data_IF_517199175994
#
_entry.id   IF_517199175994
#
_cell.length_a   1.000
_cell.length_b   1.000
_cell.length_c   1.000
_cell.angle_alpha   90.00
_cell.angle_beta   90.00
_cell.angle_gamma   90.00
#
_symmetry.space_group_name_H-M   'P 1'
#
loop_
_entity.id
_entity.type
_entity.pdbx_description
1 polymer ?
#
# COMPACT_ATOMS: atom_id res chain seq x y z
N UNK A 1 -4.92 0.24 -23.12
CA UNK A 1 -5.15 0.74 -21.88
C UNK A 1 -4.05 0.77 -20.38
N UNK A 2 -3.21 1.06 -20.17
CA UNK A 2 -2.04 0.79 -19.24
C UNK A 2 -3.06 0.78 -17.92
N UNK A 3 -3.58 -0.32 -17.29
CA UNK A 3 -3.95 -0.25 -16.14
C UNK A 3 -3.53 0.68 -14.93
N UNK A 4 -4.08 1.25 -13.86
CA UNK A 4 -3.48 1.81 -12.52
C UNK A 4 -2.59 0.33 -12.00
N UNK A 5 -2.87 -0.69 -12.08
CA UNK A 5 -1.50 -1.66 -11.56
C UNK A 5 -0.37 -1.29 -12.53
N UNK A 6 -0.23 -0.88 -13.85
CA UNK A 6 1.16 -0.65 -14.32
C UNK A 6 1.94 0.68 -13.56
N UNK A 7 1.16 1.46 -13.73
CA UNK A 7 1.36 2.61 -12.52
C UNK A 7 2.45 2.96 -11.42
N UNK A 8 1.18 1.04 -10.60
CA UNK A 8 1.66 1.45 -9.09
C UNK A 8 2.92 0.57 -9.25
N UNK A 9 2.79 -0.70 -10.20
CA UNK A 9 3.97 -1.05 -10.01
C UNK A 9 4.98 -0.27 -10.64
N UNK A 10 5.33 0.65 -11.42
CA UNK A 10 6.32 1.31 -11.86
C UNK A 10 6.83 2.26 -10.52
N UNK A 11 5.76 2.85 -9.68
CA UNK A 11 6.10 3.64 -8.52
C UNK A 11 6.82 2.80 -7.44
N UNK A 12 5.87 1.51 -7.22
CA UNK A 12 7.18 0.13 -6.35
C UNK A 12 8.07 0.06 -7.40
N UNK A 13 8.76 0.92 -7.97
CA UNK A 13 10.24 0.65 -7.98
C UNK A 13 11.14 1.58 -7.37
N UNK A 14 10.45 2.96 -6.80
CA UNK A 14 11.13 4.01 -6.36
C UNK A 14 11.34 3.61 -4.82
N UNK A 15 12.09 4.17 -4.22
CA UNK A 15 12.49 3.99 -2.89
C UNK A 15 11.11 4.25 -1.88
N UNK A 16 11.10 3.07 -0.88
CA UNK A 16 9.31 3.66 -0.07
C UNK A 16 9.88 4.92 0.57
N UNK A 17 8.96 5.38 0.85
CA UNK A 17 8.99 6.50 1.95
C UNK A 17 8.76 5.97 3.45
N UNK A 18 8.80 4.67 3.76
CA UNK A 18 8.62 3.83 4.83
C UNK A 18 8.59 2.61 4.93
N UNK A 19 9.24 1.65 6.11
CA UNK A 19 8.79 -0.13 5.68
C UNK A 19 7.97 -0.37 7.36
N UNK A 20 7.19 -0.82 7.63
CA UNK A 20 6.87 -1.32 8.85
C UNK A 20 6.92 -3.01 8.80
N UNK A 21 7.02 -3.36 9.86
CA UNK A 21 6.44 -4.81 10.20
C UNK A 21 5.82 -5.55 8.76
N UNK A 22 4.85 -5.18 8.39
CA UNK A 22 4.18 -6.46 7.51
C UNK A 22 3.72 -5.20 5.98
N UNK A 23 4.18 -4.48 5.67
CA UNK A 23 3.97 -3.31 5.16
C UNK A 23 5.08 -2.35 4.45
N UNK A 24 5.36 -2.27 3.44
CA UNK A 24 6.35 -1.25 2.25
C UNK A 24 5.54 -0.42 2.06
N UNK A 25 5.68 0.80 2.49
CA UNK A 25 4.72 2.13 2.04
C UNK A 25 6.07 2.91 0.93
N UNK A 26 4.93 3.19 -0.34
CA UNK A 26 5.25 3.36 -1.43
C UNK A 26 4.37 5.41 -1.40
N UNK A 27 5.01 6.25 -2.00
CA UNK A 27 3.98 7.59 -2.39
C UNK A 27 4.45 7.78 -3.44
N UNK A 28 3.32 7.56 -4.06
CA UNK A 28 2.85 7.94 -5.78
C UNK A 28 2.18 8.86 -5.95
N UNK A 29 2.16 9.05 -7.17
CA UNK A 29 1.23 10.71 -7.60
C UNK A 29 -0.25 10.29 -7.56
N UNK A 30 -0.65 8.90 -7.47
CA UNK A 30 -2.15 8.42 -7.48
C UNK A 30 -2.55 8.62 -6.44
N UNK A 31 -1.92 8.46 -5.02
CA UNK A 31 -1.88 8.27 -3.52
C UNK A 31 -0.89 7.59 -3.11
N UNK A 32 -1.29 6.87 -1.42
CA UNK A 32 -0.39 6.11 -0.86
C UNK A 32 -0.62 4.42 -1.16
N UNK A 33 0.68 4.04 -1.39
CA UNK A 33 0.53 2.06 -1.81
C UNK A 33 1.32 1.36 -0.53
N UNK A 34 0.49 0.96 0.47
CA UNK A 34 0.72 -0.05 1.17
C UNK A 34 1.30 -1.99 0.57
N UNK A 35 2.69 -1.82 -0.14
CA UNK A 35 2.53 -3.17 -0.49
C UNK A 35 2.97 -4.31 0.63
N UNK A 36 2.58 -5.50 0.40
CA UNK A 36 2.77 -6.34 1.55
C UNK A 36 3.30 -7.22 1.66
N UNK A 37 4.60 -7.40 2.55
CA UNK A 37 6.43 -7.93 3.13
C UNK A 37 5.58 -9.63 2.78
N UNK A 38 4.49 -9.96 3.52
CA UNK A 38 4.28 -11.40 3.76
C UNK A 38 2.85 -11.86 3.41
N UNK A 39 2.57 -13.37 2.75
CA UNK A 39 1.54 -13.67 2.52
C UNK A 39 0.43 -13.99 3.59
N UNK A 40 0.07 -12.67 4.18
CA UNK A 40 -0.40 -13.13 5.76
C UNK A 40 -2.09 -13.18 5.31
N UNK A 41 -2.91 -12.98 6.12
CA UNK A 41 -4.52 -12.67 6.32
C UNK A 41 -4.74 -11.39 6.15
N UNK A 42 -5.41 -11.19 4.73
CA UNK A 42 -6.06 -9.74 4.44
C UNK A 42 -6.92 -9.09 5.72
N UNK A 43 -7.36 -9.60 6.27
CA UNK A 43 -8.67 -9.24 7.48
C UNK A 43 -7.51 -8.96 8.86
N UNK A 44 -6.25 -9.38 9.10
CA UNK A 44 -4.95 -8.78 9.88
C UNK A 44 -4.73 -7.22 9.25
N UNK A 45 -4.54 -7.64 8.51
CA UNK A 45 -4.02 -6.50 7.38
C UNK A 45 -4.99 -5.21 7.04
N UNK A 46 -6.02 -5.40 7.05
CA UNK A 46 -7.22 -4.43 7.18
C UNK A 46 -7.34 -3.71 8.33
N UNK A 47 -6.82 -4.58 9.41
CA UNK A 47 -7.34 -3.55 10.91
C UNK A 47 -5.94 -3.38 11.00
N UNK A 48 -4.77 -3.87 10.93
CA UNK A 48 -3.23 -3.21 11.37
C UNK A 48 -3.02 -2.15 10.50
N UNK A 49 -3.02 -2.01 8.89
CA UNK A 49 -2.72 -0.86 8.17
C UNK A 49 -3.00 0.87 8.58
N UNK A 50 -4.28 0.48 9.00
CA UNK A 50 -4.04 2.03 10.27
C UNK A 50 -2.89 2.47 10.98
N UNK A 51 -2.57 0.78 11.79
CA UNK A 51 -1.70 1.41 13.17
C UNK A 51 -0.52 1.60 11.98
N UNK A 52 -0.08 0.78 11.28
CA UNK A 52 1.08 0.97 10.46
C UNK A 52 1.55 2.22 9.93
N UNK A 53 -0.27 2.88 9.29
CA UNK A 53 0.48 4.02 8.70
C UNK A 53 1.14 4.84 9.83
N UNK A 54 0.26 4.82 10.49
CA UNK A 54 0.59 6.02 12.02
C UNK A 54 1.95 5.60 12.10
N UNK A 55 2.36 4.52 12.25
CA UNK A 55 4.10 4.53 12.88
C UNK A 55 4.56 5.28 11.76
N UNK A 56 4.44 5.27 10.53
CA UNK A 56 5.55 6.00 9.68
C UNK A 56 4.78 7.80 9.41
N UNK A 57 3.42 8.01 10.51
CA UNK A 57 3.20 9.55 10.12
C UNK A 57 2.59 9.49 8.85
N UNK A 58 1.63 8.65 8.48
CA UNK A 58 1.00 8.48 7.33
C UNK A 58 -0.70 8.73 7.87
N UNK A 59 -2.35 9.16 7.66
CA UNK A 59 -2.69 9.16 8.08
C UNK A 59 -3.96 8.66 7.14
N UNK A 60 -3.87 7.45 6.87
CA UNK A 60 -5.05 6.82 5.65
C UNK A 60 -6.20 6.70 6.28
N UNK A 61 -6.51 7.43 7.51
CA UNK A 61 -8.07 6.96 8.11
C UNK A 61 -8.92 7.61 7.35
N UNK A 62 -8.75 8.93 6.12
CA UNK A 62 -9.63 9.52 5.62
C UNK A 62 -9.77 8.93 4.15
N UNK A 63 -8.82 8.35 3.84
CA UNK A 63 -8.54 7.68 2.76
C UNK A 63 -9.21 6.23 1.85
N UNK A 64 -10.14 6.53 1.02
CA UNK A 64 -10.25 5.10 0.47
C UNK A 64 -9.26 4.47 0.41
N UNK A 65 -9.35 3.27 0.17
CA UNK A 65 -8.80 1.39 0.71
C UNK A 65 -9.17 1.17 -0.54
N UNK A 66 -8.30 0.50 -1.75
CA UNK A 66 -8.59 -0.14 -2.68
C UNK A 66 -7.53 -1.50 -2.40
N UNK A 67 -8.06 -2.61 -2.96
CA UNK A 67 -7.12 -3.76 -2.42
C UNK A 67 -6.69 -4.26 -3.71
N UNK A 68 -5.51 -4.16 -4.55
CA UNK A 68 -4.69 -4.56 -5.59
C UNK A 68 -4.43 -6.05 -6.02
N UNK A 69 -4.05 -6.56 -6.36
CA UNK A 69 -3.42 -8.27 -6.30
C UNK A 69 -2.96 -8.12 -7.61
N UNK A 70 -1.68 -8.16 -7.73
CA UNK A 70 -0.97 -7.40 -9.35
C UNK A 70 0.41 -9.12 -8.97
N UNK A 71 0.37 -9.52 -10.19
CA UNK A 71 1.56 -11.08 -9.91
C UNK A 71 1.92 -11.63 -9.42
N UNK A 72 1.22 -12.12 -8.36
CA UNK A 72 1.16 -12.48 -7.05
C UNK A 72 1.82 -11.73 -5.62
N UNK A 73 1.75 -10.47 -6.12
CA UNK A 73 1.53 -9.03 -4.62
C UNK A 73 0.23 -8.84 -4.58
N UNK A 74 0.44 -8.47 -3.54
CA UNK A 74 -0.65 -7.74 -2.41
C UNK A 74 -0.49 -6.40 -2.27
N UNK A 75 -1.38 -5.68 -2.60
CA UNK A 75 -0.79 -4.44 -1.74
C UNK A 75 -2.74 -3.40 -1.80
N UNK A 76 -2.15 -2.63 -0.72
CA UNK A 76 -2.90 -1.16 -0.53
C UNK A 76 -2.91 -0.20 -1.64
N UNK A 77 -3.67 0.49 -2.33
CA UNK A 77 -3.99 1.58 -2.48
C UNK A 77 -4.66 2.84 -1.71
N UNK A 78 -4.40 3.60 -1.29
CA UNK A 78 -4.96 4.12 -0.26
C UNK A 78 -5.27 5.94 -1.23
N UNK A 79 -6.11 6.31 -1.63
CA UNK A 79 -6.20 7.60 -2.36
C UNK A 79 -7.97 8.67 -1.75
N UNK A 80 -7.29 9.55 -1.77
CA UNK A 80 -8.57 11.03 -1.75
C UNK A 80 -9.13 11.54 -2.63
#
# INVERSE_FOLDING_TARGET
MESTCDLIIDSLKEEPIGETDYFIWFITDIGIVALFKKNEHFETYSSNVEIEANKISLDITKEEKDYIKIKEKQLFLFYS
#
